data_IF_857107292142
#
_entry.id   IF_857107292142
#
_cell.length_a   1.000
_cell.length_b   1.000
_cell.length_c   1.000
_cell.angle_alpha   90.00
_cell.angle_beta   90.00
_cell.angle_gamma   90.00
#
_symmetry.space_group_name_H-M   'P 1'
#
loop_
_entity.id
_entity.type
_entity.pdbx_description
1 polymer ?
#
# COMPACT_ATOMS: atom_id res chain seq x y z
N UNK A 1 7.57 1.32 3.61
CA UNK A 1 7.09 2.78 2.69
C UNK A 1 8.25 2.15 1.71
N UNK A 2 8.02 3.64 0.38
CA UNK A 2 8.71 3.66 -0.45
C UNK A 2 10.59 3.37 -0.82
N UNK A 3 10.49 3.86 0.33
CA UNK A 3 12.40 4.39 0.80
C UNK A 3 13.07 2.76 1.09
N UNK A 4 12.14 1.81 1.33
CA UNK A 4 12.80 1.03 2.21
C UNK A 4 13.25 0.08 1.29
N UNK A 5 14.51 -0.22 1.29
CA UNK A 5 15.96 -0.95 0.37
C UNK A 5 15.89 -2.50 1.10
N UNK A 6 15.64 -2.81 2.18
CA UNK A 6 15.20 -3.97 3.04
C UNK A 6 14.19 -4.74 2.40
N UNK A 7 13.23 -4.33 2.43
CA UNK A 7 11.60 -4.59 2.20
C UNK A 7 11.45 -3.92 0.98
N UNK A 8 12.02 -3.84 0.02
CA UNK A 8 11.59 -2.82 -1.08
C UNK A 8 10.43 -3.24 -1.73
N UNK A 9 9.25 -2.03 -1.99
CA UNK A 9 7.81 -2.14 -2.52
C UNK A 9 8.24 -2.80 -3.67
N UNK A 10 8.75 -2.93 -4.90
CA UNK A 10 8.60 -3.47 -6.09
C UNK A 10 8.65 -5.22 -5.55
N UNK A 11 8.99 -5.85 -4.62
CA UNK A 11 9.68 -7.48 -4.66
C UNK A 11 8.42 -7.49 -3.69
N UNK A 12 7.81 -6.41 -2.85
CA UNK A 12 6.40 -7.11 -2.32
C UNK A 12 4.89 -7.05 -2.95
N UNK A 13 5.62 -6.18 -4.23
CA UNK A 13 4.25 -6.18 -5.25
C UNK A 13 4.25 -7.15 -6.16
N UNK A 14 5.64 -7.72 -6.78
CA UNK A 14 6.33 -9.22 -7.49
C UNK A 14 5.10 -10.49 -6.39
N UNK A 15 5.82 -10.50 -4.96
CA UNK A 15 5.28 -11.57 -4.28
C UNK A 15 3.65 -11.45 -4.04
N UNK A 16 3.10 -10.19 -4.02
CA UNK A 16 1.66 -10.30 -3.98
C UNK A 16 0.78 -11.00 -5.90
N UNK A 17 1.47 -10.38 -6.59
CA UNK A 17 0.77 -10.97 -7.62
C UNK A 17 1.39 -12.49 -8.17
N UNK A 18 2.21 -12.87 -7.56
CA UNK A 18 2.96 -14.24 -7.50
C UNK A 18 1.64 -15.12 -6.75
N UNK A 19 0.98 -14.72 -5.31
CA UNK A 19 0.02 -15.52 -4.66
C UNK A 19 -1.14 -16.12 -5.38
N UNK A 20 -1.35 -17.63 -5.28
CA UNK A 20 -2.30 -18.12 -5.29
C UNK A 20 -3.83 -17.72 -4.51
N UNK A 21 -4.88 -16.94 -5.20
CA UNK A 21 -5.88 -16.78 -4.33
C UNK A 21 -6.97 -16.56 -5.65
N UNK A 22 -8.23 -16.49 -4.65
CA UNK A 22 -9.29 -16.33 -5.63
C UNK A 22 -9.17 -14.85 -6.16
N UNK A 23 -8.79 -13.65 -5.51
CA UNK A 23 -9.12 -12.58 -6.32
C UNK A 23 -7.45 -12.51 -6.91
N UNK A 24 -7.08 -13.25 -7.28
CA UNK A 24 -5.39 -12.84 -8.14
C UNK A 24 -5.98 -12.15 -9.10
N UNK A 25 -6.45 -12.56 -10.43
CA UNK A 25 -6.56 -12.00 -11.76
C UNK A 25 -7.49 -10.49 -11.55
N UNK A 26 -8.58 -10.28 -10.56
CA UNK A 26 -8.71 -9.07 -10.25
C UNK A 26 -7.62 -8.24 -9.34
N UNK A 27 -7.17 -8.63 -8.73
CA UNK A 27 -5.86 -8.18 -8.25
C UNK A 27 -4.76 -7.41 -9.63
N UNK A 28 -4.05 -8.18 -9.98
CA UNK A 28 -3.31 -8.54 -11.04
C UNK A 28 -3.77 -6.92 -11.85
N UNK A 29 -4.95 -7.60 -12.57
CA UNK A 29 -5.69 -6.23 -13.47
C UNK A 29 -6.25 -4.68 -12.71
N UNK A 30 -6.52 -5.07 -11.69
CA UNK A 30 -6.89 -3.68 -10.79
C UNK A 30 -5.70 -2.75 -10.60
N UNK A 31 -6.63 -1.53 -10.65
CA UNK A 31 -5.72 0.39 -11.02
C UNK A 31 -5.55 -0.17 -9.61
N UNK A 32 -4.30 0.78 -10.06
CA UNK A 32 -3.21 1.44 -8.67
C UNK A 32 -3.74 3.02 -8.09
N UNK A 33 -4.88 3.45 -7.65
CA UNK A 33 -4.69 4.78 -7.07
C UNK A 33 -3.93 5.47 -6.49
N UNK A 34 -3.99 6.47 -6.71
CA UNK A 34 -3.31 7.36 -6.16
C UNK A 34 -3.91 8.33 -4.62
N UNK A 35 -3.19 8.41 -3.64
CA UNK A 35 -3.89 8.53 -2.54
C UNK A 35 -3.45 10.04 -1.94
N UNK A 36 -4.08 11.06 -2.26
CA UNK A 36 -3.80 12.73 -1.69
C UNK A 36 -4.24 13.17 -0.62
N UNK A 37 -3.95 14.21 -0.61
CA UNK A 37 -4.68 15.20 0.45
C UNK A 37 -4.48 16.58 0.48
N UNK A 38 -5.54 17.41 -0.77
CA UNK A 38 -4.97 18.38 -1.17
C UNK A 38 -4.75 18.27 -2.12
N UNK A 39 -3.24 18.87 -2.48
CA UNK A 39 -1.55 18.75 -3.49
C UNK A 39 -1.20 17.79 -3.04
N UNK A 40 -0.94 17.19 -1.83
CA UNK A 40 0.16 16.18 -0.74
C UNK A 40 0.21 14.92 -1.59
N UNK A 41 0.33 13.93 -2.29
CA UNK A 41 0.85 12.63 -2.40
C UNK A 41 0.84 11.92 -0.93
N UNK A 42 0.24 11.36 -0.58
CA UNK A 42 0.45 10.40 0.53
C UNK A 42 1.19 8.84 0.15
N UNK A 43 0.86 8.39 -1.09
CA UNK A 43 0.72 7.27 -1.29
C UNK A 43 0.28 6.74 -2.90
N UNK A 44 -0.05 5.39 -2.73
CA UNK A 44 -0.98 4.61 -3.49
C UNK A 44 -1.40 3.40 -3.45
N UNK A 45 -2.48 3.27 -3.70
CA UNK A 45 -3.33 2.22 -3.06
C UNK A 45 -3.50 1.31 -3.95
N UNK A 46 -3.82 0.02 -4.36
CA UNK A 46 -4.07 -0.60 -4.99
C UNK A 46 -5.24 -2.30 -3.85
N UNK A 47 -6.40 -2.29 -4.89
CA UNK A 47 -7.62 -2.73 -3.77
C UNK A 47 -8.20 -4.03 -4.75
N UNK A 48 -8.09 -5.17 -4.42
CA UNK A 48 -8.93 -6.31 -5.26
C UNK A 48 -9.87 -7.35 -3.75
N UNK A 49 -10.96 -6.81 -4.00
CA UNK A 49 -12.16 -8.05 -2.65
C UNK A 49 -11.28 -7.97 -1.35
N UNK A 50 -10.45 -8.95 -0.40
CA UNK A 50 -10.28 -8.65 1.32
C UNK A 50 -8.43 -7.86 1.09
N UNK A 51 -8.12 -7.74 -0.26
CA UNK A 51 -6.20 -7.72 -0.35
C UNK A 51 -6.56 -6.17 -0.69
N UNK A 52 -5.57 -5.30 0.22
CA UNK A 52 -5.69 -4.11 -0.11
C UNK A 52 -3.66 -3.59 0.24
N UNK A 53 -3.42 -3.36 -1.03
CA UNK A 53 -1.67 -2.65 -0.89
C UNK A 53 -1.73 -1.02 -0.86
N UNK A 54 -0.71 -0.40 0.28
CA UNK A 54 -0.85 0.75 0.52
C UNK A 54 0.52 0.70 0.44
N UNK A 55 1.01 1.97 -0.37
CA UNK A 55 2.34 1.81 -0.72
C UNK A 55 2.66 4.04 -0.37
N UNK A 56 3.07 4.19 1.17
CA UNK A 56 3.36 5.27 1.48
C UNK A 56 4.54 6.07 0.69
N UNK A 57 4.59 7.01 -0.25
CA UNK A 57 5.84 7.88 -0.62
C UNK A 57 6.28 8.44 0.79
N UNK A 58 7.64 8.90 0.57
CA UNK A 58 8.84 9.52 1.21
C UNK A 58 8.75 8.65 2.36
N UNK A 59 9.17 7.06 2.59
CA UNK A 59 8.62 6.45 3.68
C UNK A 59 9.48 5.45 3.75
N UNK A 60 10.63 5.16 4.67
CA UNK A 60 11.38 3.86 4.66
C UNK A 60 10.43 2.43 5.24
N UNK A 61 11.78 1.73 5.72
CA UNK A 61 11.41 0.69 6.58
C UNK A 61 9.99 0.90 7.91
N UNK A 62 10.39 1.68 8.52
CA UNK A 62 9.48 2.02 9.45
C UNK A 62 8.23 3.40 9.48
N UNK A 63 7.22 2.31 8.69
CA UNK A 63 6.35 3.73 7.73
C UNK A 63 5.91 4.36 8.84
N UNK A 64 5.67 4.09 9.68
CA UNK A 64 4.78 4.38 11.31
C UNK A 64 5.92 5.82 11.73
N UNK A 65 7.12 5.69 11.67
CA UNK A 65 7.77 6.87 12.13
C UNK A 65 8.14 7.97 10.95
N UNK A 66 7.83 7.74 9.87
CA UNK A 66 8.29 8.71 8.62
C UNK A 66 6.75 9.02 8.69
N UNK A 67 5.54 8.47 8.89
CA UNK A 67 4.46 9.15 8.06
C UNK A 67 3.39 8.79 9.05
N UNK A 68 3.63 9.09 10.64
CA UNK A 68 2.70 8.81 11.51
C UNK A 68 1.46 8.85 11.56
N UNK A 69 1.13 9.75 10.95
CA UNK A 69 -0.28 10.60 10.67
C UNK A 69 -1.28 10.00 9.86
N UNK A 70 -0.38 9.15 8.77
CA UNK A 70 -1.08 8.72 7.52
C UNK A 70 -1.13 7.46 7.84
N UNK A 71 -0.18 6.86 8.17
CA UNK A 71 -0.22 5.59 8.56
C UNK A 71 -1.36 5.63 10.01
N UNK A 72 -1.37 5.99 10.86
CA UNK A 72 -2.36 5.90 11.63
C UNK A 72 -4.18 5.84 11.39
N UNK A 73 -4.06 7.28 10.47
CA UNK A 73 -5.39 7.02 9.99
C UNK A 73 -5.72 5.72 8.60
N UNK A 74 -4.73 5.19 8.52
CA UNK A 74 -4.90 3.78 7.43
C UNK A 74 -5.22 2.93 8.42
N UNK A 75 -4.32 2.34 9.47
CA UNK A 75 -5.03 1.21 10.62
C UNK A 75 -5.78 1.53 10.97
N UNK A 76 -6.21 2.67 11.39
CA UNK A 76 -7.45 3.17 12.04
C UNK A 76 -9.23 2.32 10.67
N UNK A 77 -8.53 2.75 9.45
CA UNK A 77 -9.72 2.73 8.68
C UNK A 77 -9.64 0.90 8.04
N UNK A 78 -8.63 0.43 8.32
CA UNK A 78 -8.89 -1.19 8.28
C UNK A 78 -9.26 -1.56 9.30
N UNK A 79 -9.14 -1.47 10.42
CA UNK A 79 -9.56 -2.44 11.49
C UNK A 79 -10.94 -1.92 11.96
N UNK A 80 -11.06 -0.42 11.43
CA UNK A 80 -12.59 -0.12 12.00
C UNK A 80 -13.42 -0.80 10.35
N UNK A 81 -13.71 -1.06 8.97
CA UNK A 81 -13.87 -1.07 8.10
C UNK A 81 -14.61 0.00 7.18
#
# INVERSE_FOLDING_TARGET
>A
GNFDIIVNSPSVDKMIESLEWNGKEKYVNSERKIWKRGNNVIGYVKQSGNLTRVVFRNAGHATPLDQSKYSFAMLKKFVNG
#
